data_IF_670768233959
#
_entry.id   IF_670768233959
#
_cell.length_a   1.000
_cell.length_b   1.000
_cell.length_c   1.000
_cell.angle_alpha   90.00
_cell.angle_beta   90.00
_cell.angle_gamma   90.00
#
_symmetry.space_group_name_H-M   'P 1'
#
loop_
_entity.id
_entity.type
_entity.pdbx_description
1 polymer ?
#
# COMPACT_ATOMS: atom_id res chain seq x y z
N UNK A 1 -29.82 -10.34 4.09
CA UNK A 1 -30.39 -9.21 3.30
C UNK A 1 -30.18 -7.75 4.15
N UNK A 2 -29.19 -7.49 4.39
CA UNK A 2 -29.34 -5.52 5.28
C UNK A 2 -28.29 -4.91 4.19
N UNK A 3 -28.89 -4.18 2.92
CA UNK A 3 -28.23 -3.36 2.35
C UNK A 3 -28.84 -2.42 3.12
N UNK A 4 -27.74 -1.30 3.54
CA UNK A 4 -27.21 -0.13 4.41
C UNK A 4 -27.47 0.79 2.95
N UNK A 5 -28.64 1.31 3.23
CA UNK A 5 -29.11 2.85 1.87
C UNK A 5 -28.39 3.49 2.07
N UNK A 6 -27.61 4.10 0.88
CA UNK A 6 -26.40 5.33 1.33
C UNK A 6 -27.26 6.30 1.89
N UNK A 7 -26.02 6.94 3.66
CA UNK A 7 -26.88 8.19 4.50
C UNK A 7 -26.58 9.50 3.60
N UNK A 8 -25.89 9.67 2.44
CA UNK A 8 -25.86 11.31 2.09
C UNK A 8 -25.89 10.88 0.36
N UNK A 9 -26.88 12.36 -0.21
CA UNK A 9 -26.95 12.76 -1.44
C UNK A 9 -26.19 12.61 -2.00
N UNK A 10 -25.86 12.10 -3.64
CA UNK A 10 -25.16 11.76 -4.29
C UNK A 10 -25.08 12.99 -4.70
N UNK A 11 -24.22 13.42 -5.18
CA UNK A 11 -23.83 14.87 -6.39
C UNK A 11 -24.21 14.89 -7.56
N UNK A 12 -24.77 15.40 -8.29
CA UNK A 12 -25.31 15.05 -9.57
C UNK A 12 -24.91 16.20 -10.50
N UNK A 13 -24.29 17.05 -9.68
CA UNK A 13 -23.91 18.29 -11.28
C UNK A 13 -22.95 18.53 -11.00
N UNK A 14 -21.90 18.53 -11.84
CA UNK A 14 -20.01 19.01 -11.47
C UNK A 14 -19.74 19.51 -12.66
N UNK A 15 -18.95 20.44 -12.66
CA UNK A 15 -18.52 20.63 -14.02
C UNK A 15 -17.62 19.83 -14.61
N UNK A 16 -17.18 20.14 -16.19
CA UNK A 16 -17.28 19.07 -16.64
C UNK A 16 -15.37 18.58 -16.97
N UNK A 17 -14.46 19.45 -16.22
CA UNK A 17 -13.72 18.95 -15.86
C UNK A 17 -13.60 17.94 -14.61
N UNK A 18 -14.36 17.83 -13.87
CA UNK A 18 -14.44 17.03 -12.31
C UNK A 18 -15.46 15.89 -13.07
N UNK A 19 -16.24 16.30 -13.73
CA UNK A 19 -16.86 15.38 -15.18
C UNK A 19 -16.20 13.81 -15.32
N UNK A 20 -15.13 14.08 -15.99
CA UNK A 20 -13.89 12.98 -16.54
C UNK A 20 -12.44 12.80 -15.85
N UNK A 21 -12.50 13.99 -14.90
CA UNK A 21 -11.40 13.33 -14.09
C UNK A 21 -11.14 11.79 -13.88
N UNK A 22 -11.77 11.20 -13.73
CA UNK A 22 -11.62 9.69 -13.20
C UNK A 22 -11.21 8.80 -14.50
N UNK A 23 -12.02 9.54 -15.71
CA UNK A 23 -11.90 8.32 -16.67
C UNK A 23 -10.41 8.72 -17.50
N UNK A 24 -9.86 10.48 -17.41
CA UNK A 24 -8.46 10.77 -17.86
C UNK A 24 -7.63 10.40 -17.11
N UNK A 25 -7.89 10.27 -16.06
CA UNK A 25 -6.96 9.34 -15.00
C UNK A 25 -6.56 7.93 -15.05
N UNK A 26 -7.96 7.35 -15.40
CA UNK A 26 -7.99 5.52 -15.71
C UNK A 26 -6.91 5.58 -16.97
N UNK A 27 -7.17 6.49 -18.51
CA UNK A 27 -6.88 6.30 -19.50
C UNK A 27 -5.38 6.72 -19.09
N UNK A 28 -4.66 7.51 -18.76
CA UNK A 28 -3.70 8.06 -18.40
C UNK A 28 -2.45 7.11 -17.88
N UNK A 29 -3.42 6.36 -16.68
CA UNK A 29 -2.49 4.93 -15.82
C UNK A 29 -2.57 3.82 -16.60
N UNK A 30 -3.28 3.75 -17.68
CA UNK A 30 -3.05 2.69 -18.43
C UNK A 30 -2.19 2.60 -19.44
N UNK A 31 -1.82 3.89 -20.53
CA UNK A 31 -1.17 4.10 -21.43
C UNK A 31 0.27 3.99 -20.63
N UNK A 32 0.30 4.54 -19.13
CA UNK A 32 1.92 4.67 -19.06
C UNK A 32 2.31 3.24 -18.03
N UNK A 33 1.31 2.43 -17.66
CA UNK A 33 1.33 0.98 -17.71
C UNK A 33 1.57 0.27 -18.76
N UNK A 34 1.27 0.29 -19.47
CA UNK A 34 1.60 -0.53 -20.88
C UNK A 34 2.72 -0.28 -21.21
N UNK A 35 3.29 1.42 -21.34
CA UNK A 35 4.94 1.30 -21.81
C UNK A 35 6.13 0.85 -20.76
N UNK A 36 5.35 1.07 -19.58
CA UNK A 36 6.45 -0.12 -18.66
C UNK A 36 6.54 -1.37 -19.00
N UNK A 37 5.59 -1.73 -19.47
CA UNK A 37 5.67 -3.43 -18.97
C UNK A 37 6.65 -3.75 -20.38
N UNK A 38 6.12 -3.12 -21.77
CA UNK A 38 6.90 -3.04 -23.06
C UNK A 38 8.85 -2.65 -22.63
N UNK A 39 8.63 -1.93 -21.36
CA UNK A 39 10.09 -1.57 -21.04
C UNK A 39 10.48 -2.59 -20.53
N UNK A 40 9.93 -3.55 -19.56
CA UNK A 40 10.03 -4.51 -18.90
C UNK A 40 10.97 -5.97 -20.05
N UNK A 41 10.23 -6.38 -21.00
CA UNK A 41 10.40 -6.59 -21.97
C UNK A 41 11.83 -7.01 -22.31
N UNK A 42 12.37 -5.09 -22.80
CA UNK A 42 13.64 -4.95 -22.82
C UNK A 42 15.46 -5.29 -22.46
N UNK A 43 14.63 -6.25 -21.65
CA UNK A 43 15.66 -7.23 -20.86
C UNK A 43 17.24 -6.28 -20.36
N UNK A 44 16.67 -5.13 -19.85
CA UNK A 44 17.95 -4.11 -19.15
C UNK A 44 17.57 -4.57 -18.01
N UNK A 45 18.78 -5.14 -17.27
CA UNK A 45 18.89 -5.39 -15.89
C UNK A 45 19.53 -4.36 -15.56
N UNK A 46 18.04 -3.10 -14.36
CA UNK A 46 17.97 -2.14 -13.84
C UNK A 46 17.64 -2.31 -12.38
N UNK A 47 18.85 -2.17 -11.45
CA UNK A 47 18.77 -2.47 -10.00
C UNK A 47 18.20 -1.76 -9.01
N UNK A 48 16.63 -2.06 -8.49
CA UNK A 48 15.45 -1.65 -7.86
C UNK A 48 15.88 -0.54 -6.95
N UNK A 49 15.45 0.85 -7.43
CA UNK A 49 15.13 1.75 -6.64
C UNK A 49 15.04 1.81 -5.00
N UNK A 50 14.96 2.67 -4.27
CA UNK A 50 14.68 3.14 -3.11
C UNK A 50 13.32 2.81 -2.81
N UNK A 51 12.81 3.74 -3.80
CA UNK A 51 10.86 4.28 -4.27
C UNK A 51 10.53 2.86 -4.09
N UNK A 52 10.99 1.85 -5.55
CA UNK A 52 10.83 -0.02 -5.66
C UNK A 52 10.76 -0.34 -4.62
N UNK A 53 12.16 -0.28 -3.58
CA UNK A 53 12.00 -1.49 -2.30
C UNK A 53 10.83 -0.97 -1.49
N UNK A 54 10.42 0.55 -1.84
CA UNK A 54 9.50 0.93 0.08
C UNK A 54 8.10 0.37 -0.87
N UNK A 55 7.77 0.47 -1.89
CA UNK A 55 6.02 0.05 -2.49
C UNK A 55 6.10 -1.13 -2.93
N UNK A 56 7.36 -2.12 -3.10
CA UNK A 56 7.44 -3.32 -3.07
C UNK A 56 7.46 -3.87 -1.52
N UNK A 57 7.84 -3.34 -0.57
CA UNK A 57 7.69 -4.02 0.78
C UNK A 57 7.12 -3.36 1.81
N UNK A 58 5.56 -2.89 1.24
CA UNK A 58 4.70 -2.17 1.84
C UNK A 58 5.29 -1.19 2.85
N UNK A 59 6.03 -0.15 2.67
CA UNK A 59 6.40 0.67 2.92
C UNK A 59 6.89 0.80 4.33
N UNK A 60 7.86 -0.87 4.23
CA UNK A 60 7.95 -1.63 5.49
C UNK A 60 7.84 -1.61 6.45
N UNK A 61 5.91 -1.88 6.25
CA UNK A 61 4.91 -1.93 7.67
C UNK A 61 5.28 -2.81 8.26
N UNK A 62 5.16 -4.08 7.85
CA UNK A 62 5.41 -5.87 7.60
C UNK A 62 6.90 -6.00 8.64
N UNK A 63 7.87 -5.91 7.95
CA UNK A 63 9.11 -5.21 8.94
C UNK A 63 9.33 -4.90 9.95
N UNK A 64 8.54 -4.08 10.61
CA UNK A 64 9.00 -2.83 11.32
C UNK A 64 8.02 -3.78 12.48
N UNK A 65 6.52 -3.64 11.95
CA UNK A 65 5.64 -4.12 12.62
C UNK A 65 5.44 -5.38 13.36
N UNK A 66 5.09 -6.34 12.52
CA UNK A 66 5.47 -7.94 12.86
C UNK A 66 6.94 -8.20 13.58
N UNK A 67 7.85 -7.61 13.55
CA UNK A 67 9.05 -7.56 14.39
C UNK A 67 9.41 -7.22 15.46
N UNK A 68 9.29 -5.79 15.56
CA UNK A 68 9.54 -4.99 16.51
C UNK A 68 9.01 -5.07 18.13
N UNK A 69 7.51 -4.78 17.97
CA UNK A 69 6.30 -5.25 18.92
C UNK A 69 6.58 -6.55 19.60
N UNK A 70 6.29 -7.86 18.37
CA UNK A 70 6.59 -9.41 19.11
C UNK A 70 7.75 -9.66 19.71
N UNK A 71 9.15 -9.21 19.06
CA UNK A 71 10.17 -9.20 19.85
C UNK A 71 10.45 -8.57 21.04
N UNK A 72 10.06 -7.10 21.11
CA UNK A 72 9.69 -6.62 22.83
C UNK A 72 8.91 -7.42 23.68
N UNK A 73 7.78 -7.31 23.16
CA UNK A 73 7.00 -8.77 24.44
C UNK A 73 7.51 -9.77 24.56
N UNK A 74 8.11 -10.35 24.08
CA UNK A 74 8.49 -12.19 23.79
C UNK A 74 9.90 -11.18 25.06
N UNK A 75 10.72 -10.63 24.77
CA UNK A 75 11.84 -10.43 25.85
C UNK A 75 11.54 -10.06 26.87
N UNK A 76 10.42 -9.10 27.04
CA UNK A 76 9.74 -8.59 28.25
C UNK A 76 9.58 -9.82 29.37
N UNK A 77 8.80 -10.36 28.49
CA UNK A 77 7.74 -11.13 29.02
C UNK A 77 8.91 -12.54 29.55
N UNK A 78 9.81 -12.96 28.74
CA UNK A 78 11.24 -14.11 29.26
C UNK A 78 12.00 -13.20 30.46
N UNK A 79 12.33 -12.05 30.46
CA UNK A 79 12.87 -11.47 31.52
C UNK A 79 11.66 -11.26 32.76
N UNK A 80 10.87 -11.43 32.60
CA UNK A 80 9.90 -11.39 34.21
C UNK A 80 10.16 -12.83 34.58
N UNK A 81 9.96 -13.98 33.32
CA UNK A 81 9.81 -15.20 34.20
C UNK A 81 11.10 -15.61 34.38
N UNK A 82 12.15 -14.78 34.09
CA UNK A 82 13.59 -15.58 34.78
C UNK A 82 14.52 -14.63 35.49
N UNK A 83 13.64 -13.47 35.94
CA UNK A 83 14.79 -12.65 36.78
C UNK A 83 13.19 -11.88 38.15
N UNK A 84 12.23 -12.52 37.68
CA UNK A 84 11.26 -12.11 39.44
C UNK A 84 11.30 -13.09 39.83
N UNK A 85 11.63 -14.49 39.87
CA UNK A 85 11.48 -15.75 40.67
C UNK A 85 12.29 -16.57 40.69
N UNK A 86 13.63 -15.65 41.51
CA UNK A 86 14.88 -15.77 42.33
C UNK A 86 14.43 -14.64 43.01
#
# INVERSE_FOLDING_TARGET
SYNIPPMTIPQMTMPHHLKLTALAVTITGFILALELNLAAKNLKLKYPSNLFKFSNLLGYFPTVMHRLPPKMSLTMSQKSASMLLD
#
